data_IF_442504203852
#
_entry.id   IF_442504203852
#
_cell.length_a   1.000
_cell.length_b   1.000
_cell.length_c   1.000
_cell.angle_alpha   90.00
_cell.angle_beta   90.00
_cell.angle_gamma   90.00
#
_symmetry.space_group_name_H-M   'P 1'
#
loop_
_entity.id
_entity.type
_entity.pdbx_description
1 polymer ?
#
# COMPACT_ATOMS: atom_id res chain seq x y z
N UNK A 1 41.20 -24.79 -16.46
CA UNK A 1 40.52 -25.02 -15.29
C UNK A 1 39.09 -23.77 -14.87
N UNK A 2 38.16 -23.81 -14.90
CA UNK A 2 37.58 -22.48 -14.47
C UNK A 2 36.86 -22.93 -12.68
N UNK A 3 36.84 -22.46 -12.44
CA UNK A 3 35.72 -22.65 -10.96
C UNK A 3 34.74 -20.63 -10.89
N UNK A 4 33.89 -20.46 -12.03
CA UNK A 4 32.81 -19.46 -11.70
C UNK A 4 32.27 -19.23 -9.96
N UNK A 5 32.77 -18.97 -9.24
CA UNK A 5 32.28 -18.42 -7.79
C UNK A 5 31.32 -17.39 -8.63
N UNK A 6 30.20 -17.67 -8.90
CA UNK A 6 29.09 -17.15 -8.96
C UNK A 6 28.32 -17.07 -6.95
N UNK A 7 28.77 -16.04 -6.30
CA UNK A 7 28.82 -15.51 -5.00
C UNK A 7 27.06 -14.55 -5.60
N UNK A 8 26.53 -16.23 -5.31
CA UNK A 8 25.14 -16.34 -4.84
C UNK A 8 24.82 -15.83 -3.10
N UNK A 9 26.00 -14.82 -3.20
CA UNK A 9 25.40 -15.02 -1.33
C UNK A 9 25.35 -13.85 -1.11
N UNK A 10 25.16 -12.73 -1.77
CA UNK A 10 24.55 -11.36 -1.19
C UNK A 10 23.17 -11.64 -0.61
N UNK A 11 23.44 -12.03 0.31
CA UNK A 11 21.90 -11.61 1.28
C UNK A 11 21.44 -9.82 1.08
N UNK A 12 20.56 -9.86 0.13
CA UNK A 12 20.08 -8.46 -0.39
C UNK A 12 19.08 -7.87 1.00
N UNK A 13 19.59 -7.87 1.70
CA UNK A 13 19.53 -6.90 2.97
C UNK A 13 18.76 -5.96 2.33
N UNK A 14 17.21 -5.92 1.74
CA UNK A 14 16.57 -4.94 1.34
C UNK A 14 16.73 -3.76 2.53
N UNK A 15 17.14 -2.72 2.19
CA UNK A 15 16.74 -1.40 2.63
C UNK A 15 15.43 -1.11 3.09
N UNK A 16 14.97 -0.99 4.71
CA UNK A 16 13.80 -0.91 5.04
C UNK A 16 12.80 -0.19 4.42
N UNK A 17 13.13 0.65 3.73
CA UNK A 17 12.48 1.72 2.83
C UNK A 17 11.64 0.77 1.62
N UNK A 18 12.50 -0.12 1.02
CA UNK A 18 12.21 -0.91 -0.11
C UNK A 18 11.68 -2.45 0.41
N UNK A 19 11.83 -2.72 1.58
CA UNK A 19 11.43 -3.66 2.15
C UNK A 19 9.61 -3.41 2.63
N UNK A 20 9.32 -2.00 3.20
CA UNK A 20 8.09 -1.26 3.58
C UNK A 20 7.61 -1.19 2.32
N UNK A 21 7.95 -0.59 1.39
CA UNK A 21 6.78 -0.85 -0.05
C UNK A 21 6.69 -2.11 -0.34
N UNK A 22 7.50 -3.28 -0.34
CA UNK A 22 7.11 -4.90 -0.89
C UNK A 22 6.09 -4.77 -0.33
N UNK A 23 6.09 -4.59 1.17
CA UNK A 23 4.69 -4.45 2.25
C UNK A 23 3.97 -3.71 1.94
N UNK A 24 3.68 -2.58 1.67
CA UNK A 24 2.60 -1.87 0.96
C UNK A 24 1.85 -1.80 0.00
N UNK A 25 2.68 -2.76 -1.04
CA UNK A 25 1.85 -3.37 -2.00
C UNK A 25 1.51 -4.90 -1.82
N UNK A 26 2.02 -5.90 -0.49
CA UNK A 26 1.48 -6.61 -0.43
C UNK A 26 0.00 -6.10 -0.21
N UNK A 27 0.06 -5.29 0.82
CA UNK A 27 -0.90 -4.77 1.73
C UNK A 27 -2.28 -3.90 0.45
N UNK A 28 -1.90 -3.61 -0.60
CA UNK A 28 -3.06 -2.80 -2.05
C UNK A 28 -3.42 -4.10 -2.36
N UNK A 29 -2.70 -5.64 -2.72
CA UNK A 29 -2.92 -6.53 -3.08
C UNK A 29 -4.26 -7.29 -2.11
N UNK A 30 -4.01 -7.28 -0.60
CA UNK A 30 -4.97 -7.59 0.39
C UNK A 30 -6.13 -6.93 0.28
N UNK A 31 -6.00 -5.76 -0.19
CA UNK A 31 -7.02 -4.80 0.13
C UNK A 31 -8.04 -4.80 -1.36
N UNK A 32 -7.94 -5.12 -1.93
CA UNK A 32 -8.10 -5.65 -3.45
C UNK A 32 -8.62 -6.67 -3.49
N UNK A 33 -8.21 -7.95 -2.48
CA UNK A 33 -8.75 -9.59 -2.14
C UNK A 33 -10.02 -9.16 -1.06
N UNK A 34 -9.83 -8.05 -0.18
CA UNK A 34 -10.53 -7.60 0.38
C UNK A 34 -11.84 -7.55 -0.06
N UNK A 35 -11.75 -6.44 -0.86
CA UNK A 35 -13.23 -5.68 -1.30
C UNK A 35 -13.38 -6.84 -2.41
N UNK A 36 -12.65 -7.65 -3.60
CA UNK A 36 -13.36 -8.35 -4.19
C UNK A 36 -14.30 -9.75 -3.62
N UNK A 37 -13.89 -10.09 -2.10
CA UNK A 37 -14.88 -11.06 -1.34
C UNK A 37 -16.14 -10.32 -0.60
N UNK A 38 -15.80 -8.72 -0.18
CA UNK A 38 -16.92 -7.88 -0.10
C UNK A 38 -18.05 -7.62 -1.49
N UNK A 39 -17.27 -7.82 -2.78
CA UNK A 39 -18.39 -7.79 -3.73
C UNK A 39 -18.99 -9.75 -4.18
N UNK A 40 -18.20 -10.27 -3.77
CA UNK A 40 -18.68 -11.89 -3.82
C UNK A 40 -20.03 -12.21 -2.96
N UNK A 41 -19.54 -11.32 -1.85
CA UNK A 41 -20.58 -11.97 -0.96
C UNK A 41 -22.25 -10.94 -1.26
N UNK A 42 -21.69 -9.28 -1.76
CA UNK A 42 -23.14 -8.94 -2.22
C UNK A 42 -23.79 -9.32 -2.98
N UNK A 43 -22.91 -9.49 -4.64
CA UNK A 43 -23.75 -9.48 -6.00
C UNK A 43 -23.36 -10.86 -6.45
N UNK A 44 -22.85 -11.83 -5.84
CA UNK A 44 -22.44 -13.71 -6.05
C UNK A 44 -21.37 -13.56 -7.18
N UNK A 45 -20.95 -14.82 -7.76
CA UNK A 45 -20.01 -15.14 -8.55
C UNK A 45 -19.84 -14.56 -9.95
N UNK A 46 -21.76 -14.58 -10.22
CA UNK A 46 -21.79 -14.19 -11.77
C UNK A 46 -21.49 -12.90 -12.41
N UNK A 47 -21.54 -12.20 -11.86
CA UNK A 47 -21.32 -10.35 -11.75
C UNK A 47 -19.76 -10.70 -12.32
N UNK A 48 -18.90 -11.21 -10.77
CA UNK A 48 -17.63 -11.21 -11.23
C UNK A 48 -16.73 -12.00 -12.26
N UNK A 49 -17.53 -12.92 -12.95
CA UNK A 49 -16.56 -13.43 -13.95
C UNK A 49 -17.30 -12.80 -15.10
N UNK A 50 -18.40 -12.34 -15.08
CA UNK A 50 -19.19 -11.52 -16.69
C UNK A 50 -18.42 -10.05 -16.38
N UNK A 51 -18.85 -9.41 -17.16
CA UNK A 51 -18.33 -8.11 -17.31
C UNK A 51 -18.75 -6.85 -16.56
N UNK A 52 -19.27 -7.34 -15.55
CA UNK A 52 -20.01 -6.57 -14.41
C UNK A 52 -20.48 -5.72 -14.52
N UNK A 53 -21.53 -6.03 -15.81
CA UNK A 53 -22.10 -4.98 -16.15
C UNK A 53 -23.92 -4.75 -15.08
N UNK A 54 -24.40 -4.01 -15.13
CA UNK A 54 -25.93 -3.94 -13.79
C UNK A 54 -25.42 -4.64 -12.82
N UNK A 55 -24.60 -4.36 -12.40
CA UNK A 55 -23.91 -4.73 -10.61
C UNK A 55 -24.35 -3.41 -9.72
N UNK A 56 -25.24 -3.88 -9.31
CA UNK A 56 -25.14 -2.90 -7.78
C UNK A 56 -24.66 -2.11 -7.18
N UNK A 57 -24.78 -1.02 -6.75
CA UNK A 57 -23.46 -0.44 -5.63
C UNK A 57 -23.47 -1.11 -4.74
N UNK A 58 -22.28 -1.51 -4.14
CA UNK A 58 -21.63 -1.93 -2.87
C UNK A 58 -22.34 -1.14 -1.72
N UNK A 59 -22.78 -1.71 -1.31
CA UNK A 59 -23.43 -1.57 1.05
C UNK A 59 -22.56 -1.67 1.58
N UNK A 60 -22.31 -0.87 2.99
CA UNK A 60 -21.87 -1.56 4.18
C UNK A 60 -20.44 -1.25 3.83
N UNK A 61 -19.76 -2.12 4.61
CA UNK A 61 -18.20 -2.62 4.73
C UNK A 61 -17.95 -2.74 3.23
N UNK A 62 -18.48 -3.44 2.49
CA UNK A 62 -17.77 -4.03 0.87
C UNK A 62 -17.02 -2.87 0.18
N UNK A 63 -18.46 -2.10 0.43
CA UNK A 63 -18.28 -0.71 -0.16
C UNK A 63 -17.40 0.04 0.27
N UNK A 64 -17.26 0.28 1.33
CA UNK A 64 -16.20 1.05 2.45
C UNK A 64 -14.64 0.21 2.13
N UNK A 65 -14.51 -0.82 1.41
CA UNK A 65 -13.70 -1.47 1.40
C UNK A 65 -12.80 -1.10 -0.17
N UNK A 66 -13.73 -1.59 -0.78
CA UNK A 66 -13.45 -1.03 -2.46
C UNK A 66 -12.97 0.73 -2.16
N UNK A 67 -13.61 1.61 -1.21
CA UNK A 67 -13.16 2.60 -1.36
C UNK A 67 -11.85 2.95 -0.83
N UNK A 68 -11.31 2.17 0.74
CA UNK A 68 -10.16 2.11 1.07
C UNK A 68 -8.94 1.98 -0.24
N UNK A 69 -9.65 0.79 -0.72
CA UNK A 69 -8.64 0.23 -1.91
C UNK A 69 -8.02 0.88 -2.50
N UNK A 70 -9.22 1.93 -3.57
CA UNK A 70 -8.88 3.06 -4.59
C UNK A 70 -7.98 4.20 -3.56
N UNK A 71 -8.40 4.54 -2.65
CA UNK A 71 -7.39 5.36 -1.69
C UNK A 71 -5.49 5.08 -1.75
N UNK A 72 -5.74 3.65 -1.25
CA UNK A 72 -4.14 3.47 -1.29
C UNK A 72 -3.81 3.33 -2.62
N UNK A 73 -4.28 2.94 -3.75
CA UNK A 73 -3.94 2.52 -4.99
C UNK A 73 -3.01 4.49 -5.01
N UNK A 74 -3.37 5.46 -4.90
CA UNK A 74 -3.54 6.91 -5.50
C UNK A 74 -2.13 6.98 -4.27
N UNK A 75 -2.58 6.76 -3.09
CA UNK A 75 -1.05 7.08 -2.50
C UNK A 75 0.14 6.09 -2.52
N UNK A 76 -0.18 4.87 -3.15
CA UNK A 76 1.07 3.75 -3.64
C UNK A 76 1.54 4.43 -4.34
N UNK A 77 1.37 4.74 -5.51
CA UNK A 77 1.91 5.85 -6.65
C UNK A 77 3.38 6.59 -6.19
N UNK A 78 2.92 7.82 -5.41
CA UNK A 78 4.02 8.83 -5.11
C UNK A 78 4.55 7.73 -3.52
N UNK A 79 4.38 7.59 -3.16
CA UNK A 79 5.34 6.74 -2.12
C UNK A 79 6.43 5.78 -2.71
N UNK A 80 5.64 4.97 -4.12
CA UNK A 80 6.40 4.02 -4.45
C UNK A 80 7.51 4.32 -5.62
N UNK A 81 7.01 5.75 -5.91
CA UNK A 81 8.03 6.61 -7.13
C UNK A 81 8.88 7.63 -6.09
N UNK A 82 8.76 7.85 -4.41
CA UNK A 82 9.79 8.57 -3.80
C UNK A 82 11.17 7.37 -3.17
N UNK A 83 10.13 6.13 -3.03
CA UNK A 83 11.30 5.31 -2.52
C UNK A 83 11.98 4.82 -3.24
N UNK A 84 11.55 4.60 -4.74
CA UNK A 84 12.45 4.10 -5.38
C UNK A 84 13.61 5.10 -5.97
N UNK A 85 12.94 6.35 -5.97
CA UNK A 85 14.03 7.43 -6.53
C UNK A 85 15.20 7.79 -5.25
N UNK A 86 14.44 7.44 -4.11
CA UNK A 86 15.85 7.63 -2.71
C UNK A 86 16.86 6.01 -3.18
N UNK A 87 15.83 5.08 -3.53
CA UNK A 87 17.07 3.95 -4.10
C UNK A 87 18.19 4.00 -4.96
N UNK A 88 17.44 4.94 -5.92
CA UNK A 88 18.19 5.06 -7.07
C UNK A 88 19.41 6.53 -6.86
N UNK A 89 19.49 7.30 -5.87
CA UNK A 89 20.36 8.45 -5.46
C UNK A 89 21.05 7.90 -4.58
N UNK A 90 20.35 6.71 -3.66
CA UNK A 90 21.63 6.33 -2.59
C UNK A 90 21.46 7.23 -1.44
N UNK A 91 20.04 8.37 -1.84
CA UNK A 91 19.46 8.93 -0.65
C UNK A 91 18.29 8.53 0.67
N UNK A 92 18.86 7.55 1.42
CA UNK A 92 18.74 6.78 2.62
C UNK A 92 18.92 7.14 3.49
N UNK A 93 18.21 7.23 4.64
CA UNK A 93 18.88 8.27 5.81
C UNK A 93 17.45 7.78 6.78
N UNK A 94 17.91 7.96 8.09
CA UNK A 94 16.82 7.82 9.04
C UNK A 94 15.34 8.20 9.18
N UNK A 95 15.54 9.32 8.55
CA UNK A 95 14.46 9.88 8.26
C UNK A 95 13.29 9.74 7.28
N UNK A 96 13.71 9.13 5.98
CA UNK A 96 13.41 8.14 4.88
C UNK A 96 12.39 6.87 5.25
N UNK A 97 13.46 6.29 6.18
CA UNK A 97 12.81 5.10 7.28
C UNK A 97 11.96 5.48 7.67
N UNK A 98 11.84 6.55 8.92
CA UNK A 98 11.05 6.96 9.69
C UNK A 98 9.45 7.40 8.88
N UNK A 99 9.95 7.75 8.05
CA UNK A 99 8.78 8.83 6.55
C UNK A 99 7.97 6.86 6.14
N UNK A 100 9.12 6.10 5.92
CA UNK A 100 8.12 5.08 5.19
C UNK A 100 7.04 4.17 6.25
N UNK A 101 7.88 4.34 7.39
CA UNK A 101 7.41 3.16 8.78
C UNK A 101 6.01 3.88 8.93
N UNK A 102 6.04 5.39 8.69
CA UNK A 102 4.96 5.89 9.53
C UNK A 102 3.79 6.16 8.22
N UNK A 103 3.96 5.80 7.05
CA UNK A 103 2.85 5.81 5.55
C UNK A 103 2.92 4.42 5.65
N UNK A 104 3.40 3.25 6.12
CA UNK A 104 2.85 1.90 5.87
C UNK A 104 1.99 1.41 7.26
N UNK A 105 2.30 1.52 8.27
CA UNK A 105 1.80 1.27 9.74
C UNK A 105 0.30 2.63 9.42
N UNK A 106 0.10 3.42 9.32
CA UNK A 106 -0.77 4.38 8.96
C UNK A 106 -1.69 3.69 7.93
N UNK A 107 -1.60 3.21 6.85
CA UNK A 107 -2.24 2.67 5.80
C UNK A 107 -2.52 1.11 6.72
N UNK A 108 -2.12 0.30 7.05
CA UNK A 108 -2.50 -1.01 7.71
C UNK A 108 -3.72 0.06 8.50
N UNK A 109 -3.46 0.84 9.62
CA UNK A 109 -4.83 1.00 10.29
C UNK A 109 -5.34 1.56 9.93
N UNK A 110 -5.17 2.86 9.09
CA UNK A 110 -6.50 3.02 7.93
C UNK A 110 -7.25 2.03 7.08
N UNK A 111 -6.75 1.00 6.42
CA UNK A 111 -7.61 -0.02 6.84
C UNK A 111 -8.92 -0.56 7.18
N UNK A 112 -8.19 -0.97 8.81
CA UNK A 112 -9.17 -1.41 9.82
C UNK A 112 -9.87 -0.59 9.94
N UNK A 113 -9.39 0.31 9.99
CA UNK A 113 -11.05 1.21 10.49
C UNK A 113 -11.50 2.02 9.38
N UNK A 114 -11.81 2.17 8.49
CA UNK A 114 -12.09 2.54 6.86
C UNK A 114 -13.32 1.56 6.88
N UNK A 115 -12.90 0.00 7.13
CA UNK A 115 -13.81 -0.62 6.99
C UNK A 115 -14.60 -1.00 7.87
N UNK A 116 -14.30 -1.05 9.24
CA UNK A 116 -15.10 -0.55 10.41
C UNK A 116 -16.01 1.02 10.21
N UNK A 117 -15.82 1.52 9.44
CA UNK A 117 -16.24 2.43 9.19
C UNK A 117 -16.60 3.92 10.54
N UNK A 118 -15.10 3.67 11.38
CA UNK A 118 -15.60 4.62 12.43
C UNK A 118 -14.73 6.46 11.73
N UNK A 119 -15.63 7.19 11.79
CA UNK A 119 -15.40 8.71 10.86
C UNK A 119 -14.35 9.09 12.21
N UNK A 120 -14.10 10.03 11.00
CA UNK A 120 -12.58 11.00 11.77
C UNK A 120 -10.90 10.63 11.57
N UNK A 121 -11.23 9.12 12.23
CA UNK A 121 -10.02 8.31 12.56
C UNK A 121 -9.21 7.92 11.16
N UNK A 122 -10.14 8.12 10.02
CA UNK A 122 -9.86 7.45 9.09
C UNK A 122 -9.23 9.01 8.24
N UNK A 123 -10.02 9.92 8.63
CA UNK A 123 -8.81 10.88 7.87
C UNK A 123 -7.74 11.34 8.45
N UNK A 124 -7.91 11.27 9.95
CA UNK A 124 -6.44 11.11 10.82
C UNK A 124 -5.09 10.20 10.18
N UNK A 125 -5.56 9.21 9.94
CA UNK A 125 -4.73 8.55 9.61
C UNK A 125 -4.06 8.38 8.26
N UNK A 126 -5.05 9.32 7.39
CA UNK A 126 -4.44 9.60 6.31
C UNK A 126 -3.51 10.64 5.95
N UNK A 127 -3.99 11.93 6.69
CA UNK A 127 -2.89 12.85 7.32
C UNK A 127 -1.46 12.36 7.69
N UNK A 128 -1.76 11.86 8.96
CA UNK A 128 -0.64 10.84 9.21
C UNK A 128 0.72 9.84 8.22
N UNK A 129 -0.39 9.40 7.11
CA UNK A 129 0.40 9.03 6.17
C UNK A 129 0.66 9.61 5.19
N UNK A 130 -0.03 10.96 4.64
CA UNK A 130 0.79 11.43 3.84
C UNK A 130 1.91 12.39 4.41
N UNK A 131 1.52 12.43 6.07
CA UNK A 131 2.93 13.39 6.41
C UNK A 131 4.00 12.55 6.20
N UNK A 132 4.19 11.23 6.37
CA UNK A 132 5.47 9.83 5.65
C UNK A 132 5.87 10.72 4.49
N UNK A 133 4.99 10.39 3.53
CA UNK A 133 4.99 10.59 1.73
C UNK A 133 5.93 12.17 2.16
N UNK A 134 5.60 13.30 2.88
CA UNK A 134 6.50 14.48 3.13
C UNK A 134 7.69 14.18 3.07
N UNK A 135 7.56 13.60 4.42
CA UNK A 135 9.45 13.41 5.43
C UNK A 135 10.39 12.71 3.85
N UNK A 136 9.64 11.53 3.25
CA UNK A 136 10.57 11.28 2.30
C UNK A 136 10.80 11.88 1.54
N UNK A 137 10.00 12.90 0.68
CA UNK A 137 10.06 13.71 -0.37
C UNK A 137 11.31 14.84 0.28
N UNK A 138 11.03 15.29 1.87
CA UNK A 138 11.59 16.41 1.84
C UNK A 138 13.58 15.92 2.47
N UNK A 139 13.75 14.60 2.63
CA UNK A 139 14.89 14.21 2.38
C UNK A 139 15.20 14.22 0.83
N UNK A 140 14.68 13.83 -0.25
CA UNK A 140 15.10 14.38 -1.33
C UNK A 140 15.52 14.74 -2.09
N UNK A 141 15.28 16.18 -2.09
CA UNK A 141 15.16 17.56 -2.17
C UNK A 141 15.71 18.30 -1.22
#
# INVERSE_FOLDING_TARGET
MPTCRLNFSREVIMGLELQLLAWAAALTVVQALIHTVGVMLQVGMSPLVGNREGVSELTGWAGRAGRAHRNMLENMVPFAALVLVGHATGAFNEMTALGAQIFFWARLAYLVIYIGGIPWARTALYVISVIGIVLIFAQLV
#
